data_IF_349150428181
#
_entry.id   IF_349150428181
#
_cell.length_a   1.000
_cell.length_b   1.000
_cell.length_c   1.000
_cell.angle_alpha   90.00
_cell.angle_beta   90.00
_cell.angle_gamma   90.00
#
_symmetry.space_group_name_H-M   'P 1'
#
loop_
_entity.id
_entity.type
_entity.pdbx_description
1 polymer ?
#
# COMPACT_ATOMS: atom_id res chain seq x y z
N UNK A 1 -26.78 -1.78 -19.02
CA UNK A 1 -25.46 -2.53 -18.81
C UNK A 1 -24.33 -1.90 -19.64
N UNK A 2 -23.69 -0.90 -19.76
CA UNK A 2 -22.86 -0.58 -20.27
C UNK A 2 -21.40 -1.53 -20.40
N UNK A 3 -21.15 -2.00 -21.59
CA UNK A 3 -20.38 -3.03 -22.16
C UNK A 3 -18.93 -1.59 -22.28
N UNK A 4 -17.86 -1.74 -21.45
CA UNK A 4 -16.48 -0.75 -21.36
C UNK A 4 -15.84 -2.04 -22.52
N UNK A 5 -15.21 -0.65 -23.65
CA UNK A 5 -14.25 -1.47 -24.81
C UNK A 5 -13.41 -1.09 -24.35
N UNK A 6 -12.07 -1.90 -24.61
CA UNK A 6 -10.66 -1.30 -24.14
C UNK A 6 -9.65 -1.70 -25.43
N UNK A 7 -9.20 -0.64 -26.57
CA UNK A 7 -8.78 -1.69 -27.54
C UNK A 7 -9.55 -2.74 -28.35
N UNK A 8 -10.71 -2.06 -28.72
CA UNK A 8 -11.04 -3.25 -29.61
C UNK A 8 -11.80 -4.89 -28.48
N UNK A 9 -11.95 -5.20 -27.30
CA UNK A 9 -11.51 -5.50 -26.65
C UNK A 9 -12.71 -5.19 -25.04
N UNK A 10 -14.25 -6.07 -25.64
CA UNK A 10 -15.02 -5.99 -24.32
C UNK A 10 -14.29 -6.04 -22.57
N UNK A 11 -14.14 -5.45 -22.01
CA UNK A 11 -14.36 -5.51 -20.39
C UNK A 11 -14.75 -6.22 -19.57
N UNK A 12 -14.39 -7.49 -19.55
CA UNK A 12 -15.19 -8.69 -18.58
C UNK A 12 -14.70 -8.43 -17.15
N UNK A 13 -15.69 -7.97 -16.41
CA UNK A 13 -15.67 -7.73 -15.06
C UNK A 13 -15.76 -9.04 -14.59
N UNK A 14 -14.37 -9.29 -13.87
CA UNK A 14 -14.52 -10.35 -13.14
C UNK A 14 -15.52 -10.36 -11.86
N UNK A 15 -16.77 -11.39 -12.08
CA UNK A 15 -17.64 -11.25 -10.61
C UNK A 15 -17.23 -11.50 -9.26
N UNK A 16 -15.94 -12.21 -9.44
CA UNK A 16 -15.17 -12.77 -8.01
C UNK A 16 -13.77 -12.38 -7.70
N UNK A 17 -13.44 -11.12 -7.25
CA UNK A 17 -11.99 -11.44 -6.74
C UNK A 17 -10.99 -12.67 -7.03
N UNK A 18 -10.38 -13.17 -7.55
CA UNK A 18 -9.78 -14.07 -7.66
C UNK A 18 -8.73 -14.34 -6.60
N UNK A 19 -8.60 -14.72 -5.74
CA UNK A 19 -7.71 -15.24 -4.73
C UNK A 19 -5.98 -15.28 -5.42
N UNK A 20 -5.68 -13.91 -4.66
CA UNK A 20 -4.44 -13.60 -5.13
C UNK A 20 -3.44 -14.42 -4.01
N UNK A 21 -2.61 -15.32 -4.46
CA UNK A 21 -1.42 -16.05 -3.44
C UNK A 21 -0.69 -14.44 -3.16
N UNK A 22 -0.94 -14.37 -1.84
CA UNK A 22 -0.03 -13.42 -0.98
C UNK A 22 1.49 -14.04 -0.97
N UNK A 23 2.50 -14.10 -1.67
CA UNK A 23 3.75 -14.17 -1.87
C UNK A 23 4.48 -13.08 -1.16
N UNK A 24 5.41 -13.37 0.27
CA UNK A 24 5.91 -12.71 0.26
C UNK A 24 7.21 -12.25 0.08
N UNK A 25 7.36 -11.21 -0.06
CA UNK A 25 8.66 -10.40 -1.12
C UNK A 25 9.95 -10.27 0.22
N UNK A 26 10.42 -11.49 -0.18
CA UNK A 26 11.59 -11.39 0.87
C UNK A 26 12.60 -10.57 0.41
N UNK A 27 13.21 -10.33 -0.30
CA UNK A 27 13.90 -9.14 -0.92
C UNK A 27 14.00 -7.85 0.06
N UNK A 28 15.66 -8.36 0.54
CA UNK A 28 16.15 -7.11 1.52
C UNK A 28 15.28 -7.08 2.52
N UNK A 29 15.08 -7.90 3.05
CA UNK A 29 13.86 -8.26 4.41
C UNK A 29 14.67 -7.87 5.68
N UNK A 30 15.76 -7.84 5.94
CA UNK A 30 16.42 -7.39 6.93
C UNK A 30 16.43 -5.69 6.85
N UNK A 31 17.10 -4.85 5.96
CA UNK A 31 17.00 -3.52 5.05
C UNK A 31 15.61 -2.90 5.65
N UNK A 32 14.68 -3.45 5.02
CA UNK A 32 13.38 -2.80 5.21
C UNK A 32 12.92 -3.26 6.62
N UNK A 33 13.57 -4.32 7.38
CA UNK A 33 12.79 -3.92 8.93
C UNK A 33 14.03 -3.58 9.74
N UNK A 34 14.86 -3.03 9.58
CA UNK A 34 15.74 -2.22 10.40
C UNK A 34 15.15 -0.33 9.93
N UNK A 35 14.73 -0.23 8.86
CA UNK A 35 14.03 1.11 8.73
C UNK A 35 12.98 1.04 9.01
N UNK A 36 11.96 0.27 9.16
CA UNK A 36 10.64 0.39 9.73
C UNK A 36 10.70 0.65 11.15
N UNK A 37 12.01 -0.21 11.68
CA UNK A 37 11.97 0.24 13.38
C UNK A 37 12.64 1.15 13.62
N UNK A 38 13.42 1.61 13.28
CA UNK A 38 13.47 3.35 13.12
C UNK A 38 12.93 4.11 12.99
N UNK A 39 11.83 4.12 12.07
CA UNK A 39 10.48 4.88 11.90
C UNK A 39 10.05 5.08 12.69
N UNK A 40 9.58 3.33 13.29
CA UNK A 40 8.60 3.44 14.52
C UNK A 40 9.38 4.07 15.91
N UNK A 41 10.62 4.02 16.36
CA UNK A 41 11.10 4.72 17.20
C UNK A 41 10.87 6.12 17.04
N UNK A 42 11.00 6.92 15.76
CA UNK A 42 10.64 7.89 15.61
C UNK A 42 9.42 8.79 15.57
N UNK A 43 8.52 7.98 15.18
CA UNK A 43 6.75 8.32 15.54
C UNK A 43 6.44 7.86 16.90
N UNK A 44 7.26 6.95 17.51
CA UNK A 44 7.12 7.27 19.20
C UNK A 44 7.53 8.28 19.71
N UNK A 45 8.94 8.99 19.31
CA UNK A 45 9.18 10.49 20.03
C UNK A 45 8.62 11.65 19.30
N UNK A 46 7.93 10.87 18.28
CA UNK A 46 7.23 12.58 17.62
C UNK A 46 6.09 11.80 16.84
N UNK A 47 5.06 11.81 18.48
CA UNK A 47 3.43 11.40 18.01
C UNK A 47 2.85 12.53 16.94
N UNK A 48 3.22 13.73 16.69
CA UNK A 48 2.65 14.28 15.71
C UNK A 48 3.38 14.82 14.86
N UNK A 49 3.04 13.97 13.15
CA UNK A 49 3.49 14.96 11.90
C UNK A 49 3.14 16.00 11.65
N UNK A 50 3.77 16.86 11.32
CA UNK A 50 3.10 18.15 11.04
C UNK A 50 3.80 18.23 9.20
N UNK A 51 2.95 18.55 8.57
CA UNK A 51 2.93 18.22 6.99
C UNK A 51 1.87 19.23 6.47
N UNK A 52 2.91 20.58 5.45
CA UNK A 52 1.87 21.50 5.13
C UNK A 52 1.15 21.87 5.87
N UNK A 53 1.41 22.56 7.07
CA UNK A 53 0.82 23.54 8.22
C UNK A 53 -0.10 22.69 8.90
N UNK A 54 -0.97 20.71 7.88
CA UNK A 54 -1.34 20.28 8.91
C UNK A 54 -0.69 19.29 10.15
N UNK A 55 -1.28 19.13 11.18
CA UNK A 55 -0.70 18.41 12.11
C UNK A 55 -1.57 16.81 11.68
N UNK A 56 -0.94 16.05 11.87
CA UNK A 56 -1.56 13.77 11.37
C UNK A 56 -0.51 13.94 13.10
N UNK A 57 -1.73 12.92 13.67
CA UNK A 57 -1.73 12.32 14.61
C UNK A 57 -1.91 10.78 14.31
N UNK A 58 -1.30 10.06 15.31
CA UNK A 58 -1.33 8.54 14.79
C UNK A 58 -2.61 8.05 16.08
#
# INVERSE_FOLDING_TARGET
MSTLLYRGQAYTIHESPVAKSCVELTYRHEHYNSCREQVRAEMYQHPALTYRGISYFK
#
